data_IF_099054605538
#
_entry.id   IF_099054605538
#
_cell.length_a   1.000
_cell.length_b   1.000
_cell.length_c   1.000
_cell.angle_alpha   90.00
_cell.angle_beta   90.00
_cell.angle_gamma   90.00
#
_symmetry.space_group_name_H-M   'P 1'
#
loop_
_entity.id
_entity.type
_entity.pdbx_description
1 polymer ?
#
# COMPACT_ATOMS: atom_id res chain seq x y z
N UNK A 1 -0.25 14.56 13.52
CA UNK A 1 -0.68 13.70 12.95
C UNK A 1 -0.53 12.75 11.86
N UNK A 2 -0.05 12.20 11.31
CA UNK A 2 -0.17 11.35 9.73
C UNK A 2 -1.20 10.10 10.10
N UNK A 3 -2.29 9.79 8.58
CA UNK A 3 -2.83 8.87 8.71
C UNK A 3 -1.99 7.55 8.20
N UNK A 4 -2.56 6.23 8.86
CA UNK A 4 -2.07 4.90 8.45
C UNK A 4 -3.02 4.08 8.36
N UNK A 5 -3.06 3.31 7.24
CA UNK A 5 -3.92 1.98 6.76
C UNK A 5 -3.07 0.66 6.85
N UNK A 6 -4.16 -0.46 7.13
CA UNK A 6 -3.02 -1.60 7.72
C UNK A 6 -4.06 -2.45 7.23
N UNK A 7 -2.95 -3.79 6.76
CA UNK A 7 -3.30 -4.58 6.54
C UNK A 7 -2.67 -6.01 7.18
N UNK A 8 -3.81 -7.28 8.01
CA UNK A 8 -2.89 -7.98 8.33
C UNK A 8 -3.86 -9.37 8.07
N UNK A 9 -3.17 -10.28 7.71
CA UNK A 9 -4.41 -10.75 6.77
C UNK A 9 -5.59 -10.87 5.86
N UNK A 10 -6.92 -10.90 6.45
CA UNK A 10 -8.20 -10.76 5.94
C UNK A 10 -8.46 -9.11 6.57
N UNK A 11 -7.63 -8.64 7.75
CA UNK A 11 -7.85 -7.92 8.67
C UNK A 11 -7.36 -6.45 8.06
N UNK A 12 -8.34 -5.24 8.30
CA UNK A 12 -7.77 -3.82 7.45
C UNK A 12 -8.25 -2.90 8.30
N UNK A 13 -7.23 -2.02 8.84
CA UNK A 13 -7.70 -1.08 9.07
C UNK A 13 -7.03 0.32 8.44
N UNK A 14 -8.25 1.06 8.24
CA UNK A 14 -8.47 2.43 7.49
C UNK A 14 -7.36 3.16 7.55
N UNK A 15 -7.19 4.31 6.65
CA UNK A 15 -7.00 5.81 7.49
C UNK A 15 -7.25 6.37 8.44
N UNK A 16 -8.97 6.72 8.66
CA UNK A 16 -9.74 6.87 9.56
C UNK A 16 -10.00 6.11 10.62
N UNK A 17 -8.98 5.05 10.63
CA UNK A 17 -9.25 4.12 11.42
C UNK A 17 -10.36 3.31 12.04
N UNK A 18 -11.14 2.76 11.17
CA UNK A 18 -12.07 1.39 10.30
C UNK A 18 -12.27 0.66 10.27
N UNK A 19 -12.44 -0.36 11.09
CA UNK A 19 -11.68 -1.63 10.94
C UNK A 19 -12.78 -2.61 10.47
N UNK A 20 -12.42 -3.75 9.78
CA UNK A 20 -13.06 -4.40 9.10
C UNK A 20 -12.30 -5.73 8.42
N UNK A 21 -12.90 -6.79 8.53
CA UNK A 21 -12.26 -7.74 7.91
C UNK A 21 -13.10 -8.57 6.44
N UNK A 22 -12.47 -8.92 5.67
CA UNK A 22 -12.85 -9.16 4.42
C UNK A 22 -11.54 -10.11 3.34
N UNK A 23 -12.04 -11.25 2.61
CA UNK A 23 -11.61 -12.06 2.11
C UNK A 23 -11.37 -11.27 1.06
N UNK A 24 -9.86 -11.00 0.12
CA UNK A 24 -9.57 -10.62 -1.30
C UNK A 24 -9.81 -11.51 -2.00
N UNK A 25 -10.77 -11.61 -3.26
CA UNK A 25 -10.68 -12.52 -4.60
C UNK A 25 -8.74 -12.81 -4.32
N UNK A 26 -9.12 -14.17 -4.79
CA UNK A 26 -7.55 -14.55 -4.84
C UNK A 26 -7.23 -14.28 -6.27
N UNK A 27 -5.61 -14.19 -6.34
CA UNK A 27 -5.03 -13.79 -7.94
C UNK A 27 -5.29 -12.59 -8.84
N UNK A 28 -6.01 -11.71 -8.52
CA UNK A 28 -6.66 -10.38 -8.31
C UNK A 28 -5.64 -9.23 -7.72
N UNK A 29 -5.22 -8.18 -8.63
CA UNK A 29 -4.86 -7.12 -7.92
C UNK A 29 -5.76 -5.97 -7.07
N UNK A 30 -5.51 -5.57 -5.88
CA UNK A 30 -6.64 -4.92 -5.32
C UNK A 30 -6.52 -3.33 -5.03
N UNK A 31 -6.71 -2.11 -5.38
CA UNK A 31 -6.12 -0.78 -5.66
C UNK A 31 -5.91 -0.66 -3.52
N UNK A 32 -5.11 -0.63 -2.80
CA UNK A 32 -5.15 -0.48 -1.18
C UNK A 32 -5.46 0.72 -0.96
N UNK A 33 -4.35 1.53 -1.69
CA UNK A 33 -4.07 2.99 -1.71
C UNK A 33 -3.85 3.83 -2.54
N UNK A 34 -4.45 5.07 -3.41
CA UNK A 34 -4.21 5.67 -4.49
C UNK A 34 -4.12 7.31 -4.09
N UNK A 35 -3.62 7.76 -5.07
CA UNK A 35 -4.12 9.58 -5.11
C UNK A 35 -4.72 9.65 -5.65
N UNK A 36 -6.03 10.29 -5.83
CA UNK A 36 -7.34 9.81 -6.95
C UNK A 36 -7.42 11.50 -7.32
N UNK A 37 -6.39 12.18 -7.09
CA UNK A 37 -6.02 13.79 -7.89
C UNK A 37 -5.56 13.21 -9.39
N UNK A 38 -5.68 14.31 -10.00
CA UNK A 38 -5.56 14.25 -11.62
C UNK A 38 -3.55 14.36 -11.63
N UNK A 39 -2.76 14.60 -10.50
CA UNK A 39 -1.41 14.33 -10.65
C UNK A 39 -0.94 12.91 -10.20
N UNK A 40 -2.11 12.03 -9.94
CA UNK A 40 -1.69 10.43 -9.85
C UNK A 40 -0.44 10.21 -8.69
N UNK A 41 0.42 10.91 -8.04
CA UNK A 41 1.27 10.70 -7.22
C UNK A 41 2.22 9.04 -6.88
N UNK A 42 1.10 8.94 -7.09
CA UNK A 42 1.54 6.84 -6.42
C UNK A 42 -0.03 5.99 -6.46
N UNK A 43 0.29 4.80 -6.45
CA UNK A 43 -0.30 3.56 -6.68
C UNK A 43 -0.20 2.20 -5.57
N UNK A 44 -0.37 2.06 -4.59
CA UNK A 44 -0.03 0.85 -3.80
C UNK A 44 -1.24 -0.07 -4.13
N UNK A 45 -0.95 -1.21 -5.06
CA UNK A 45 -1.81 -2.80 -5.35
C UNK A 45 -1.48 -3.55 -4.33
N UNK A 46 -2.26 -4.75 -3.77
CA UNK A 46 -2.09 -5.74 -3.06
C UNK A 46 -2.71 -6.94 -4.06
N UNK A 47 -1.89 -7.93 -3.57
CA UNK A 47 -2.42 -9.17 -4.10
C UNK A 47 -2.11 -10.80 -3.46
N UNK A 48 -3.26 -10.89 -2.83
CA UNK A 48 -2.57 -12.39 -1.99
C UNK A 48 -2.66 -13.82 -2.73
N UNK A 49 -1.49 -13.86 -2.80
CA UNK A 49 -1.42 -15.17 -3.31
C UNK A 49 -1.46 -16.93 -2.59
N UNK A 50 -1.27 -16.34 -1.22
CA UNK A 50 -1.77 -17.49 -0.29
C UNK A 50 -1.31 -16.82 0.74
N UNK A 51 -1.98 -17.63 2.03
CA UNK A 51 -1.93 -16.81 3.30
C UNK A 51 -1.19 -16.33 4.06
N UNK A 52 0.53 -16.13 3.67
CA UNK A 52 1.82 -15.84 4.18
C UNK A 52 2.16 -15.52 2.95
N UNK A 53 2.14 -15.50 1.94
CA UNK A 53 2.73 -14.62 0.58
C UNK A 53 1.99 -13.62 -0.08
N UNK A 54 2.73 -12.57 0.02
CA UNK A 54 1.57 -11.43 -0.67
C UNK A 54 3.01 -10.71 -2.19
N UNK A 55 2.09 -10.05 -2.71
CA UNK A 55 2.42 -9.29 -3.75
C UNK A 55 2.16 -8.28 -3.94
N UNK A 56 3.03 -6.95 -3.81
CA UNK A 56 2.62 -5.58 -3.67
C UNK A 56 3.39 -5.22 -4.78
N UNK A 57 2.10 -3.95 -5.74
CA UNK A 57 2.64 -3.47 -6.74
C UNK A 57 2.71 -2.26 -6.25
N UNK A 58 3.96 -1.18 -6.66
CA UNK A 58 3.73 0.16 -6.26
C UNK A 58 3.84 0.99 -7.45
N UNK A 59 3.27 2.08 -8.11
CA UNK A 59 3.20 2.96 -9.41
C UNK A 59 3.69 4.14 -8.51
N UNK A 60 4.77 4.40 -8.94
CA UNK A 60 5.06 6.20 -8.87
C UNK A 60 5.86 6.82 -10.43
N UNK A 61 5.21 8.21 -10.18
CA UNK A 61 5.96 8.53 -11.62
C UNK A 61 7.50 8.34 -11.72
N UNK A 62 8.41 7.85 -10.61
CA UNK A 62 9.80 7.42 -11.02
C UNK A 62 10.15 6.16 -11.52
N UNK A 63 9.28 5.48 -11.32
CA UNK A 63 9.11 4.19 -11.66
C UNK A 63 7.77 3.20 -10.98
N UNK A 64 8.02 1.75 -11.42
CA UNK A 64 7.29 0.38 -10.68
C UNK A 64 8.22 -0.16 -9.74
N UNK A 65 7.54 -0.73 -8.92
CA UNK A 65 8.02 -1.14 -7.64
C UNK A 65 7.35 -2.60 -7.50
N UNK A 66 8.40 -4.11 -8.13
CA UNK A 66 6.71 -5.38 -7.40
C UNK A 66 8.12 -5.90 -6.20
N UNK A 67 7.01 -5.96 -5.00
CA UNK A 67 7.68 -6.70 -3.91
C UNK A 67 6.84 -7.98 -3.79
N UNK A 68 7.25 -8.90 -3.41
CA UNK A 68 6.74 -10.45 -3.33
C UNK A 68 7.72 -10.41 -2.16
N UNK A 69 6.68 -10.86 -0.70
CA UNK A 69 6.85 -11.20 0.55
C UNK A 69 6.60 -12.77 0.76
N UNK A 70 6.93 -13.64 1.14
CA UNK A 70 6.91 -15.05 1.60
C UNK A 70 6.84 -14.82 3.30
N UNK A 71 6.44 -15.22 4.10
CA UNK A 71 6.53 -15.29 5.65
C UNK A 71 7.92 -16.34 5.49
N UNK A 72 8.98 -15.65 6.44
CA UNK A 72 10.38 -16.64 6.87
C UNK A 72 11.33 -16.39 5.38
N UNK A 73 11.12 -15.95 4.39
CA UNK A 73 12.01 -15.88 3.64
C UNK A 73 12.61 -14.42 3.05
N UNK A 74 13.52 -13.96 2.34
CA UNK A 74 14.03 -13.09 1.66
C UNK A 74 13.02 -12.22 1.14
N UNK A 75 12.86 -10.96 0.65
CA UNK A 75 11.99 -10.42 -0.32
C UNK A 75 12.59 -10.57 -1.52
N UNK A 76 11.44 -10.88 -2.66
CA UNK A 76 11.84 -10.14 -3.76
C UNK A 76 11.99 -8.97 -4.03
N UNK A 77 12.61 -8.13 -4.55
CA UNK A 77 12.50 -6.66 -4.89
C UNK A 77 12.07 -6.34 -6.37
N UNK A 78 12.03 -5.91 -7.25
CA UNK A 78 12.37 -4.82 -8.66
C UNK A 78 11.84 -4.04 -8.88
N UNK A 79 12.63 -2.83 -9.05
CA UNK A 79 12.15 -1.81 -9.61
C UNK A 79 12.63 -1.15 -10.82
N UNK A 80 11.83 -0.97 -12.05
CA UNK A 80 11.88 -0.59 -13.22
C UNK A 80 12.92 -1.64 -14.11
N UNK A 81 12.12 -2.94 -14.26
CA UNK A 81 12.45 -4.41 -14.48
C UNK A 81 14.07 -4.26 -13.62
N UNK A 82 14.82 -3.96 -12.71
CA UNK A 82 15.99 -4.44 -12.51
C UNK A 82 15.78 -5.22 -10.72
N UNK A 83 16.12 -6.29 -10.79
CA UNK A 83 15.88 -6.64 -9.72
C UNK A 83 16.92 -6.24 -8.55
N UNK A 84 16.22 -6.17 -7.08
CA UNK A 84 17.34 -5.18 -6.63
C UNK A 84 17.72 -6.38 -5.55
N UNK A 85 19.01 -6.69 -5.19
CA UNK A 85 19.30 -7.48 -4.38
C UNK A 85 19.13 -6.97 -2.36
N UNK A 86 19.18 -8.32 -1.71
CA UNK A 86 19.61 -7.11 -0.40
C UNK A 86 20.80 -6.68 0.18
N UNK A 87 21.69 -6.80 -0.74
CA UNK A 87 23.29 -6.49 -0.57
C UNK A 87 23.36 -5.10 -1.38
N UNK A 88 22.21 -4.72 -2.02
CA UNK A 88 21.79 -3.19 -3.15
C UNK A 88 21.36 -2.55 -2.03
N UNK A 89 20.89 -2.76 -1.02
CA UNK A 89 19.92 -1.67 -0.49
C UNK A 89 21.04 -1.35 1.02
N UNK A 90 20.23 0.16 1.34
CA UNK A 90 19.17 1.15 0.54
C UNK A 90 19.82 1.37 -0.51
N UNK A 91 18.23 1.51 -1.37
CA UNK A 91 18.37 1.79 -2.95
C UNK A 91 17.88 2.75 -2.86
N UNK A 92 18.44 4.28 -3.44
CA UNK A 92 17.67 5.42 -4.00
C UNK A 92 17.48 5.47 -5.66
N UNK A 93 16.43 6.20 -5.62
CA UNK A 93 16.08 6.36 -7.01
C UNK A 93 17.07 7.82 -7.57
N UNK A 94 17.35 8.11 -8.97
CA UNK A 94 18.25 9.00 -8.96
C UNK A 94 18.28 10.16 -8.53
N UNK A 95 16.63 11.04 -7.71
CA UNK A 95 16.61 12.20 -7.38
C UNK A 95 16.63 11.87 -6.27
N UNK A 96 16.85 11.10 -5.27
CA UNK A 96 16.67 10.58 -4.11
C UNK A 96 15.48 10.47 -3.28
N UNK A 97 14.42 11.09 -3.96
CA UNK A 97 12.64 10.78 -3.83
C UNK A 97 12.53 9.61 -3.14
N UNK A 98 12.74 8.16 -3.72
CA UNK A 98 12.16 7.20 -3.43
C UNK A 98 13.22 6.97 -2.74
N UNK A 99 12.82 5.97 -1.55
CA UNK A 99 14.39 4.94 -0.98
C UNK A 99 13.48 3.71 -0.49
N UNK A 100 14.44 2.77 -1.11
CA UNK A 100 13.76 1.63 -0.58
C UNK A 100 15.06 0.65 0.33
N UNK A 101 14.91 0.07 1.45
CA UNK A 101 15.14 -0.18 2.11
C UNK A 101 15.28 -1.46 3.22
N UNK A 102 15.53 -2.51 3.75
CA UNK A 102 15.16 -3.52 4.32
C UNK A 102 15.50 -3.46 5.71
N UNK A 103 14.89 -3.71 6.69
CA UNK A 103 14.99 -3.46 8.19
C UNK A 103 14.95 -4.63 8.99
N UNK A 104 16.08 -5.96 9.41
CA UNK A 104 15.18 -7.35 9.64
C UNK A 104 14.83 -7.57 8.96
N UNK A 105 14.66 -8.12 7.56
CA UNK A 105 13.64 -8.60 6.84
C UNK A 105 12.94 -7.83 6.47
N UNK A 106 12.23 -6.95 6.93
CA UNK A 106 11.00 -6.01 6.22
C UNK A 106 11.09 -5.17 5.38
N UNK A 107 10.32 -4.70 4.53
CA UNK A 107 10.80 -3.76 3.23
C UNK A 107 10.13 -2.47 3.87
N UNK A 108 11.15 -1.53 3.84
CA UNK A 108 10.27 -0.74 4.26
C UNK A 108 11.10 0.59 2.65
N UNK A 109 9.55 1.48 2.71
CA UNK A 109 9.28 2.42 1.10
C UNK A 109 9.70 3.86 1.45
N UNK A 110 9.81 4.74 1.05
CA UNK A 110 9.67 5.58 1.50
C UNK A 110 10.09 7.01 0.44
N UNK A 111 8.88 7.82 0.09
CA UNK A 111 8.51 8.70 -1.04
C UNK A 111 7.81 9.73 -0.48
N UNK A 112 8.23 10.74 0.86
CA UNK A 112 7.39 11.54 0.98
C UNK A 112 7.12 13.15 0.56
N UNK A 113 8.25 12.67 -0.89
CA UNK A 113 8.01 14.14 -1.98
C UNK A 113 6.59 14.11 -2.50
N UNK A 114 6.43 12.49 -2.49
CA UNK A 114 4.93 11.87 -3.66
C UNK A 114 4.05 11.60 -2.51
N UNK A 115 3.93 11.73 -1.35
CA UNK A 115 3.08 12.05 -0.33
C UNK A 115 2.42 10.49 0.41
N UNK A 116 3.28 9.75 -0.29
CA UNK A 116 3.77 8.45 0.46
C UNK A 116 4.88 8.57 1.48
N UNK A 117 4.65 9.03 3.00
CA UNK A 117 5.35 9.02 3.90
C UNK A 117 6.31 7.44 3.93
N UNK A 118 5.66 6.38 4.10
CA UNK A 118 6.13 4.99 4.43
C UNK A 118 5.41 4.06 4.18
N UNK A 119 5.88 3.09 3.30
CA UNK A 119 5.13 1.69 3.33
C UNK A 119 6.24 0.59 4.02
N UNK A 120 5.71 -0.22 5.24
CA UNK A 120 6.44 -1.62 6.04
C UNK A 120 5.67 -2.72 5.12
N UNK A 121 6.28 -3.19 4.81
CA UNK A 121 5.77 -5.00 4.63
C UNK A 121 6.54 -6.05 4.59
N UNK A 122 5.88 -7.01 5.76
CA UNK A 122 6.90 -8.16 5.59
C UNK A 122 5.73 -9.00 5.47
N UNK A 123 6.38 -10.48 5.88
CA UNK A 123 5.37 -11.51 5.36
C UNK A 123 3.95 -11.73 5.82
N UNK A 124 3.65 -10.58 6.75
CA UNK A 124 2.30 -10.88 7.30
C UNK A 124 1.48 -9.98 7.49
N UNK A 125 1.96 -8.76 7.30
CA UNK A 125 1.20 -6.72 7.71
C UNK A 125 2.15 -6.23 6.21
N UNK A 126 0.97 -5.49 6.27
CA UNK A 126 1.29 -4.27 5.48
C UNK A 126 1.06 -3.09 5.97
N UNK A 127 1.48 -2.03 6.12
CA UNK A 127 1.35 -0.71 6.63
C UNK A 127 1.77 0.48 5.65
N UNK A 128 0.89 1.24 5.38
CA UNK A 128 0.78 2.41 4.30
C UNK A 128 0.68 3.62 5.64
N UNK A 129 1.73 4.56 5.23
CA UNK A 129 1.56 6.10 5.94
C UNK A 129 1.48 7.19 5.19
N UNK A 130 0.46 8.21 5.11
CA UNK A 130 0.60 8.85 3.78
C UNK A 130 1.05 10.50 4.41
N UNK A 131 1.24 10.90 3.60
CA UNK A 131 1.83 12.51 4.60
C UNK A 131 0.06 13.09 4.63
N UNK A 132 0.58 14.56 5.37
CA UNK A 132 -0.81 14.61 6.25
C UNK A 132 -1.44 15.77 5.42
N UNK A 133 -1.00 16.15 3.92
CA UNK A 133 -1.22 16.82 3.04
C UNK A 133 -1.74 16.45 1.86
N UNK A 134 -1.92 15.03 1.97
CA UNK A 134 -2.53 13.99 0.98
C UNK A 134 -3.68 13.08 1.64
N UNK A 135 -4.54 13.82 3.01
CA UNK A 135 -5.90 13.41 3.38
C UNK A 135 -6.57 13.92 2.61
N UNK A 136 -7.88 13.63 2.77
CA UNK A 136 -9.47 13.82 1.67
C UNK A 136 -8.79 13.60 -0.01
N UNK A 137 -7.59 13.25 -0.14
CA UNK A 137 -6.85 12.78 -1.61
C UNK A 137 -6.95 11.65 -1.82
N UNK A 138 -7.21 10.37 -1.14
CA UNK A 138 -6.84 9.60 -1.43
C UNK A 138 -8.24 8.19 -2.04
N UNK A 139 -8.26 7.30 -2.67
CA UNK A 139 -9.05 6.34 -2.32
C UNK A 139 -8.51 4.85 -2.52
N UNK A 140 -9.47 3.76 -2.53
CA UNK A 140 -9.05 2.56 -2.92
C UNK A 140 -9.46 1.62 -1.08
N UNK A 141 -8.75 0.39 -1.00
CA UNK A 141 -9.08 0.20 0.29
C UNK A 141 -9.10 0.45 1.90
N UNK A 142 -8.09 1.85 1.70
CA UNK A 142 -7.97 2.35 2.85
C UNK A 142 -8.81 3.36 2.62
N UNK A 143 -10.11 4.04 1.93
CA UNK A 143 -10.64 5.32 2.01
C UNK A 143 -9.58 6.62 1.44
N UNK A 144 -10.38 7.79 2.46
CA UNK A 144 -10.29 9.02 1.86
C UNK A 144 -8.83 9.62 2.65
N UNK A 145 -9.20 9.17 3.77
CA UNK A 145 -8.19 9.93 5.24
C UNK A 145 -8.50 11.13 5.44
N UNK A 146 -9.83 11.42 5.48
CA UNK A 146 -10.78 13.06 5.38
C UNK A 146 -11.15 12.83 6.75
N UNK A 147 -10.90 12.00 7.45
CA UNK A 147 -11.33 12.38 9.12
C UNK A 147 -12.89 11.57 9.90
N UNK A 148 -12.95 11.34 8.77
CA UNK A 148 -14.68 10.74 8.49
C UNK A 148 -15.27 8.96 8.87
N UNK A 149 -15.70 8.54 9.32
CA UNK A 149 -16.17 6.64 9.12
C UNK A 149 -17.00 6.70 8.23
N UNK A 150 -17.97 7.25 7.82
CA UNK A 150 -19.18 6.88 7.40
C UNK A 150 -19.06 6.65 5.71
N UNK A 151 -18.12 7.38 4.96
CA UNK A 151 -18.15 6.54 3.32
C UNK A 151 -16.99 6.01 3.46
N UNK A 152 -16.12 5.46 4.44
CA UNK A 152 -14.97 4.30 4.36
C UNK A 152 -15.74 3.22 2.97
N UNK A 153 -16.72 2.68 3.09
CA UNK A 153 -16.89 1.81 1.89
C UNK A 153 -17.39 2.50 0.41
N UNK A 154 -17.20 3.75 0.40
CA UNK A 154 -17.60 4.52 -1.08
C UNK A 154 -16.98 4.10 -2.17
N UNK A 155 -17.62 3.30 -2.56
CA UNK A 155 -17.33 2.60 -4.03
C UNK A 155 -16.84 3.35 -4.70
N UNK A 156 -15.91 2.96 -6.52
CA UNK A 156 -15.66 4.40 -7.22
C UNK A 156 -16.85 4.84 -8.33
N UNK A 157 -17.93 4.14 -8.08
CA UNK A 157 -18.73 4.51 -8.55
C UNK A 157 -20.09 4.95 -7.92
N UNK A 158 -19.23 5.60 -6.72
CA UNK A 158 -19.70 6.51 -5.48
C UNK A 158 -20.87 6.11 -4.68
N UNK A 159 -21.74 5.16 -4.77
CA UNK A 159 -22.33 4.31 -4.54
C UNK A 159 -21.31 3.91 -2.69
N UNK A 160 -21.96 3.74 -1.35
CA UNK A 160 -21.51 3.31 -0.44
C UNK A 160 -22.13 1.77 -0.37
N UNK A 161 -21.20 1.00 -0.12
CA UNK A 161 -21.42 -0.94 -0.18
C UNK A 161 -21.72 -0.70 1.29
N UNK A 162 -23.16 -1.75 1.47
CA UNK A 162 -23.51 -1.96 2.83
C UNK A 162 -22.63 -2.91 3.96
N UNK A 163 -21.67 -3.76 3.48
CA UNK A 163 -20.81 -4.38 4.08
C UNK A 163 -19.70 -4.64 3.77
N UNK A 164 -18.48 -4.79 4.18
CA UNK A 164 -17.33 -4.65 3.27
C UNK A 164 -17.18 -5.93 2.39
N UNK A 165 -18.09 -7.56 2.96
CA UNK A 165 -17.91 -8.28 1.37
C UNK A 165 -18.58 -7.62 0.62
N UNK A 166 -19.28 -6.59 0.33
CA UNK A 166 -19.79 -6.03 -0.82
C UNK A 166 -18.76 -4.93 -1.56
N UNK A 167 -17.83 -4.70 -0.71
CA UNK A 167 -17.15 -3.22 -1.46
C UNK A 167 -15.61 -3.96 -1.31
N UNK A 168 -15.03 -4.57 -1.38
CA UNK A 168 -13.72 -5.38 -2.06
C UNK A 168 -14.09 -6.78 -3.23
#
# INVERSE_FOLDING_TARGET
>A
MKAQCSVAGRNFITFNNVRFTSALPKACYHVLAQDCTSELKFVVLMKEEASNKKEVYIRTPLGNLIIRHEAGRDPFLRFNNAGLTLSSLPFKDPSGTLLINTIEGDVLIEAPELGLDRLYLNGEIMKVVIESWMKGKMCGLCGQADGEDRTEFRMPNLYTAKSPSSFV
#
